data_IF_907211991650
#
_entry.id   IF_907211991650
#
_cell.length_a   1.000
_cell.length_b   1.000
_cell.length_c   1.000
_cell.angle_alpha   90.00
_cell.angle_beta   90.00
_cell.angle_gamma   90.00
#
_symmetry.space_group_name_H-M   'P 1'
#
loop_
_entity.id
_entity.type
_entity.pdbx_description
1 polymer ?
#
# COMPACT_ATOMS: atom_id res chain seq x y z
N UNK A 1 -5.72 -8.08 -11.63
CA UNK A 1 -4.77 -8.25 -12.13
C UNK A 1 -3.69 -8.86 -11.60
N UNK A 2 -2.20 -9.33 -11.77
CA UNK A 2 -1.04 -9.56 -11.38
C UNK A 2 -0.13 -8.58 -10.84
N UNK A 3 -0.73 -7.60 -10.07
CA UNK A 3 0.11 -6.40 -9.73
C UNK A 3 1.04 -7.14 -8.61
N UNK A 4 1.93 -7.25 -8.82
CA UNK A 4 3.08 -8.08 -7.59
C UNK A 4 4.00 -7.07 -7.39
N UNK A 5 4.75 -7.06 -6.01
CA UNK A 5 5.42 -6.47 -5.08
C UNK A 5 6.11 -4.99 -6.57
N UNK A 6 6.58 -5.95 -6.99
CA UNK A 6 7.37 -5.07 -8.27
C UNK A 6 6.78 -4.20 -8.94
N UNK A 7 5.56 -4.22 -9.63
CA UNK A 7 4.35 -3.74 -10.32
C UNK A 7 3.92 -2.58 -9.64
N UNK A 8 3.61 -2.76 -8.05
CA UNK A 8 3.59 -1.76 -6.95
C UNK A 8 4.80 -0.39 -6.66
N UNK A 9 5.71 -1.26 -6.94
CA UNK A 9 7.43 -0.46 -7.05
C UNK A 9 6.88 0.41 -7.74
N UNK A 10 6.99 -0.37 -9.68
CA UNK A 10 6.64 0.75 -10.83
C UNK A 10 5.81 1.97 -10.57
N UNK A 11 4.33 1.39 -10.02
CA UNK A 11 3.18 2.09 -9.44
C UNK A 11 3.51 3.40 -8.88
N UNK A 12 4.37 3.07 -7.81
CA UNK A 12 5.04 4.07 -6.79
C UNK A 12 5.78 4.91 -7.11
N UNK A 13 6.81 4.64 -8.46
CA UNK A 13 7.68 5.41 -8.94
C UNK A 13 6.95 6.14 -10.21
N UNK A 14 5.86 6.03 -10.75
CA UNK A 14 5.35 6.72 -11.61
C UNK A 14 4.02 7.75 -10.54
N UNK A 15 3.74 7.51 -9.59
CA UNK A 15 2.62 8.32 -9.06
C UNK A 15 4.22 9.94 -8.52
N UNK A 16 5.19 9.67 -8.52
CA UNK A 16 6.42 10.16 -8.15
C UNK A 16 6.64 10.95 -8.99
N UNK A 17 6.33 11.30 -10.05
CA UNK A 17 6.48 12.06 -11.38
C UNK A 17 5.76 13.13 -11.72
N UNK A 18 6.40 14.26 -11.62
CA UNK A 18 5.48 15.31 -11.42
C UNK A 18 4.56 15.51 -12.35
N UNK A 19 4.73 14.75 -13.48
CA UNK A 19 3.65 15.18 -14.53
C UNK A 19 2.82 13.53 -14.21
N UNK A 20 2.76 12.70 -13.08
CA UNK A 20 1.42 12.26 -12.87
C UNK A 20 0.87 13.07 -12.56
N UNK A 21 -0.61 12.60 -13.59
CA UNK A 21 -2.12 13.20 -12.42
C UNK A 21 -2.93 12.44 -12.55
N UNK A 22 -2.37 11.11 -11.72
CA UNK A 22 -3.22 10.33 -11.41
C UNK A 22 -3.90 10.45 -9.87
N UNK A 23 -5.15 10.84 -9.49
CA UNK A 23 -5.88 11.76 -8.48
C UNK A 23 -6.76 10.10 -8.20
N UNK A 24 -6.78 8.71 -8.99
CA UNK A 24 -7.38 7.58 -8.25
C UNK A 24 -6.61 6.65 -9.02
N UNK A 25 -6.57 5.27 -7.85
CA UNK A 25 -5.74 4.20 -7.79
C UNK A 25 -6.44 3.42 -7.32
N UNK A 26 -6.81 2.36 -7.94
CA UNK A 26 -7.50 0.71 -7.76
C UNK A 26 -6.53 -0.39 -8.33
N UNK A 27 -6.28 -1.00 -7.33
CA UNK A 27 -4.96 -2.07 -7.31
C UNK A 27 -5.93 -3.05 -6.18
N UNK A 28 -7.21 -3.05 -6.02
CA UNK A 28 -7.62 -3.81 -5.03
C UNK A 28 -7.53 -5.39 -6.18
N UNK A 29 -7.34 -6.40 -5.10
CA UNK A 29 -7.48 -7.69 -5.88
C UNK A 29 -5.79 -8.13 -6.33
N UNK A 30 -4.81 -7.84 -5.88
CA UNK A 30 -3.66 -8.06 -6.06
C UNK A 30 -2.72 -8.64 -5.45
N UNK A 31 -1.50 -8.71 -5.80
CA UNK A 31 -0.47 -9.23 -5.06
C UNK A 31 0.68 -8.11 -4.17
N UNK A 32 0.24 -7.19 -3.79
CA UNK A 32 1.07 -6.15 -3.28
C UNK A 32 2.21 -6.25 -2.30
N UNK A 33 1.35 -6.98 -1.13
CA UNK A 33 2.22 -7.20 0.05
C UNK A 33 2.37 -6.12 0.77
N UNK A 34 3.17 -6.40 1.83
CA UNK A 34 4.24 -5.59 3.04
C UNK A 34 5.00 -4.20 2.07
N UNK A 35 5.85 -4.97 1.36
CA UNK A 35 7.14 -4.51 0.54
C UNK A 35 6.43 -3.61 -0.53
N UNK A 36 5.37 -3.48 -1.33
CA UNK A 36 4.77 -2.84 -1.99
C UNK A 36 3.56 -1.76 -1.71
N UNK A 37 3.37 -2.23 -0.30
CA UNK A 37 2.93 -1.03 0.13
C UNK A 37 2.81 -0.20 0.88
N UNK A 38 4.46 -0.39 1.52
CA UNK A 38 5.61 0.83 1.79
C UNK A 38 6.22 1.11 0.44
N UNK A 39 6.50 0.73 -0.53
CA UNK A 39 6.68 1.47 -1.63
C UNK A 39 5.21 2.35 -2.12
N UNK A 40 4.52 2.22 -2.16
CA UNK A 40 3.61 3.18 -2.16
C UNK A 40 3.49 4.16 -0.97
N UNK A 41 3.33 3.95 -0.17
CA UNK A 41 3.42 4.39 1.38
C UNK A 41 4.34 5.90 1.04
N UNK A 42 5.95 5.60 0.84
CA UNK A 42 6.96 6.53 0.56
C UNK A 42 6.49 7.37 -0.62
N UNK A 43 6.18 6.76 -1.94
CA UNK A 43 5.43 7.81 -3.13
C UNK A 43 4.22 8.54 -2.25
N UNK A 44 3.21 8.28 -1.32
CA UNK A 44 2.37 9.14 -0.91
C UNK A 44 3.29 10.20 -0.52
N UNK A 45 4.15 10.07 0.11
CA UNK A 45 4.37 11.59 0.96
C UNK A 45 5.53 12.55 -0.24
N UNK A 46 5.60 11.92 -1.22
CA UNK A 46 6.45 12.78 -2.33
C UNK A 46 5.69 13.96 -2.86
N UNK A 47 6.33 15.02 -2.73
CA UNK A 47 5.50 16.55 -2.55
C UNK A 47 4.27 16.32 -4.60
N UNK A 48 5.36 15.83 -5.23
CA UNK A 48 4.45 15.59 -6.41
C UNK A 48 3.15 14.53 -6.57
N UNK A 49 3.61 13.80 -5.75
CA UNK A 49 2.12 13.04 -5.62
C UNK A 49 1.00 13.59 -5.31
N UNK A 50 -0.27 13.48 -6.75
CA UNK A 50 -1.30 14.23 -6.95
C UNK A 50 -2.55 12.95 -6.42
N UNK A 51 -2.15 11.98 -5.49
CA UNK A 51 -3.35 10.32 -5.49
C UNK A 51 -4.36 11.18 -4.02
N UNK A 52 -5.66 11.52 -4.72
CA UNK A 52 -6.89 11.59 -3.54
C UNK A 52 -7.16 10.35 -3.25
N UNK A 53 -7.19 9.32 -3.97
CA UNK A 53 -7.97 7.97 -3.40
C UNK A 53 -7.11 6.78 -3.98
N UNK A 54 -6.78 5.88 -3.09
CA UNK A 54 -6.22 4.24 -2.76
C UNK A 54 -6.85 3.50 -2.71
N UNK A 55 -7.38 2.41 -3.11
CA UNK A 55 -8.27 1.46 -2.82
C UNK A 55 -6.99 0.14 -3.29
N UNK A 56 -6.48 -1.03 -2.12
CA UNK A 56 -5.67 -1.75 -2.33
C UNK A 56 -6.21 -2.47 -1.30
N UNK A 57 -7.81 -2.98 -1.50
CA UNK A 57 -8.07 -3.94 -0.64
C UNK A 57 -7.95 -5.20 -0.83
N UNK A 58 -8.01 -6.66 -0.32
CA UNK A 58 -7.66 -7.55 -0.68
C UNK A 58 -6.24 -7.87 -1.76
N UNK A 59 -4.65 -7.68 -0.93
CA UNK A 59 -3.67 -7.06 -1.73
C UNK A 59 -2.66 -8.12 -0.78
N UNK A 60 -2.86 -8.72 0.28
CA UNK A 60 -1.88 -9.25 1.53
C UNK A 60 -1.61 -8.10 2.16
N UNK A 61 -1.79 -7.03 2.32
CA UNK A 61 -1.16 -6.39 2.99
C UNK A 61 -0.96 -6.67 4.58
N UNK A 62 -0.37 -6.46 5.23
CA UNK A 62 0.07 -6.98 6.73
C UNK A 62 -0.04 -5.86 7.72
N UNK A 63 0.30 -5.96 8.58
CA UNK A 63 0.71 -5.01 9.49
C UNK A 63 1.51 -3.98 9.25
N UNK A 64 2.94 -4.09 8.93
CA UNK A 64 4.08 -3.63 8.59
C UNK A 64 3.22 -2.46 7.37
N UNK A 65 2.84 -2.91 6.28
CA UNK A 65 2.65 -2.11 4.88
C UNK A 65 1.44 -1.43 5.42
N UNK A 66 0.50 -2.01 6.35
CA UNK A 66 -0.77 -1.06 7.15
C UNK A 66 -0.13 -0.14 8.19
N UNK A 67 0.78 -0.46 8.81
CA UNK A 67 1.23 0.98 9.23
C UNK A 67 2.09 1.97 8.63
N UNK A 68 2.99 1.62 7.45
CA UNK A 68 4.05 2.54 6.91
C UNK A 68 2.61 3.12 6.01
N UNK A 69 1.61 2.40 5.39
CA UNK A 69 0.29 3.49 5.13
C UNK A 69 -0.22 4.53 6.08
N UNK A 70 -0.54 4.12 7.33
CA UNK A 70 -1.00 4.92 8.13
C UNK A 70 0.11 6.20 8.77
N UNK A 71 1.15 5.39 8.47
CA UNK A 71 2.63 6.88 8.73
C UNK A 71 2.45 7.76 7.27
N UNK A 72 2.47 7.47 6.31
CA UNK A 72 2.51 8.18 5.37
C UNK A 72 1.34 9.16 5.36
N UNK A 73 -0.05 8.48 5.84
CA UNK A 73 -1.33 9.74 5.67
C UNK A 73 -1.04 10.62 6.82
N UNK A 74 0.19 11.06 7.71
CA UNK A 74 0.32 11.64 8.48
C UNK A 74 1.72 12.77 7.92
N UNK A 75 1.95 12.68 7.18
CA UNK A 75 2.72 13.36 6.01
C UNK A 75 2.45 14.63 5.38
N UNK A 76 2.67 15.58 5.83
CA UNK A 76 2.36 17.36 5.21
C UNK A 76 2.17 16.84 3.54
N UNK A 77 2.67 16.38 3.28
CA UNK A 77 2.80 16.10 1.24
C UNK A 77 1.64 14.91 0.93
N UNK A 78 1.27 14.68 1.82
CA UNK A 78 0.26 13.26 1.23
C UNK A 78 -1.02 14.55 1.24
N UNK A 79 -1.50 13.97 -0.13
CA UNK A 79 -2.42 14.45 -0.80
C UNK A 79 -4.09 13.29 -0.69
N UNK A 80 -3.64 12.28 -0.13
CA UNK A 80 -4.55 10.90 -0.21
C UNK A 80 -6.08 11.55 1.29
N UNK A 81 -7.12 11.54 0.67
CA UNK A 81 -8.52 11.74 1.46
C UNK A 81 -9.19 10.70 1.37
N UNK A 82 -8.27 9.29 0.91
CA UNK A 82 -9.34 8.05 1.20
C UNK A 82 -8.53 6.69 0.68
N UNK A 83 -8.39 6.28 1.75
CA UNK A 83 -7.67 5.22 1.69
C UNK A 83 -8.22 3.76 2.04
N UNK A 84 -8.96 2.90 1.39
CA UNK A 84 -9.63 1.73 1.28
C UNK A 84 -8.36 0.08 0.81
N UNK A 85 -8.53 -0.05 2.50
CA UNK A 85 -7.69 -1.07 2.69
C UNK A 85 -8.40 -2.83 3.42
N UNK A 86 -9.82 -2.69 3.36
CA UNK A 86 -10.53 -3.98 3.42
C UNK A 86 -10.02 -5.17 2.84
N UNK A 87 -9.81 -6.41 4.03
CA UNK A 87 -9.68 -7.39 3.39
C UNK A 87 -7.80 -7.48 3.28
N UNK A 88 -7.25 -7.06 3.61
CA UNK A 88 -5.98 -7.00 3.42
C UNK A 88 -4.96 -7.42 4.97
N UNK A 89 -5.63 -9.27 5.03
CA UNK A 89 -5.06 -9.71 5.87
C UNK A 89 -4.79 -11.31 5.46
N UNK A 90 -3.25 -10.90 5.89
CA UNK A 90 -2.48 -12.42 5.48
C UNK A 90 -1.59 -12.33 6.45
N UNK A 91 -1.73 -13.50 7.20
CA UNK A 91 -0.49 -14.33 8.03
C UNK A 91 -0.27 -13.95 9.73
N UNK A 92 -0.80 -13.18 10.40
CA UNK A 92 -0.94 -12.46 11.81
C UNK A 92 -2.08 -13.93 12.68
N UNK A 93 -1.77 -15.04 11.94
CA UNK A 93 -2.41 -16.24 12.81
C UNK A 93 -1.70 -17.57 12.01
N UNK A 94 -0.70 -17.57 12.67
CA UNK A 94 -0.11 -19.38 13.07
C UNK A 94 -0.26 -19.41 14.05
N UNK A 95 -1.25 -20.08 14.61
CA UNK A 95 -1.74 -20.79 16.07
C UNK A 95 -0.04 -21.57 16.49
N UNK A 96 0.23 -21.26 16.96
CA UNK A 96 1.46 -22.23 18.44
C UNK A 96 2.18 -23.45 17.99
N UNK A 97 3.17 -23.28 17.96
CA UNK A 97 3.84 -25.01 17.66
C UNK A 97 3.00 -26.03 19.06
N UNK A 98 3.02 -27.14 18.70
CA UNK A 98 2.58 -28.16 19.39
C UNK A 98 3.47 -28.29 20.83
N UNK A 99 2.84 -28.53 21.84
CA UNK A 99 3.36 -28.94 23.39
C UNK A 99 4.54 -29.82 23.46
N UNK A 100 5.70 -29.47 23.32
CA UNK A 100 6.84 -30.69 23.57
C UNK A 100 6.57 -31.55 25.20
N UNK A 101 6.54 -32.43 25.37
CA UNK A 101 6.20 -32.99 26.27
C UNK A 101 7.05 -33.06 27.42
#
# INVERSE_FOLDING_TARGET
NRISVAGAEALAAALRDANCKLHTLNIARNDVGDAGAEALAAALRDANCKLHTLHIANNFVGAAGAEALAASLRDANCKLHTLKICENASADTFVKPPLSG
#
